data_IF_054693117441
#
_entry.id   IF_054693117441
#
_cell.length_a   1.000
_cell.length_b   1.000
_cell.length_c   1.000
_cell.angle_alpha   90.00
_cell.angle_beta   90.00
_cell.angle_gamma   90.00
#
_symmetry.space_group_name_H-M   'P 1'
#
loop_
_entity.id
_entity.type
_entity.pdbx_description
1 polymer ?
#
# COMPACT_ATOMS: atom_id res chain seq x y z
N UNK A 1 12.60 -24.84 15.21
CA UNK A 1 11.68 -24.18 14.00
C UNK A 1 12.56 -23.56 13.23
N UNK A 2 12.20 -24.20 11.36
CA UNK A 2 12.96 -23.88 10.39
C UNK A 2 12.63 -22.43 10.36
N UNK A 3 13.61 -21.61 10.44
CA UNK A 3 13.66 -20.29 9.92
C UNK A 3 13.13 -20.31 8.48
N UNK A 4 12.01 -19.91 7.90
CA UNK A 4 11.72 -19.82 6.69
C UNK A 4 12.51 -18.92 5.91
N UNK A 5 13.80 -18.75 5.30
CA UNK A 5 14.72 -18.45 4.48
C UNK A 5 13.66 -17.85 3.68
N UNK A 6 12.85 -16.28 3.63
CA UNK A 6 11.94 -15.65 2.70
C UNK A 6 12.70 -15.49 1.30
N UNK A 7 11.80 -15.75 0.39
CA UNK A 7 12.10 -15.73 -0.88
C UNK A 7 12.35 -14.37 -1.44
N UNK A 8 13.69 -13.80 -1.76
CA UNK A 8 14.41 -12.64 -2.56
C UNK A 8 13.61 -12.30 -3.55
N UNK A 9 13.35 -13.16 -4.52
CA UNK A 9 12.77 -13.22 -5.86
C UNK A 9 10.75 -12.66 -5.35
N UNK A 10 10.57 -12.77 -4.40
CA UNK A 10 8.78 -12.61 -3.95
C UNK A 10 9.27 -10.95 -3.35
N UNK A 11 9.83 -10.64 -2.56
CA UNK A 11 10.43 -9.11 -1.87
C UNK A 11 11.02 -8.39 -3.09
N UNK A 12 11.06 -8.92 -3.86
CA UNK A 12 11.21 -7.97 -5.86
C UNK A 12 10.23 -7.49 -6.21
N UNK A 13 9.48 -8.84 -6.63
CA UNK A 13 8.30 -8.73 -7.23
C UNK A 13 7.30 -7.44 -6.60
N UNK A 14 6.95 -7.37 -4.79
CA UNK A 14 6.48 -6.57 -4.30
C UNK A 14 6.70 -5.29 -4.47
N UNK A 15 8.21 -5.15 -4.21
CA UNK A 15 8.64 -3.64 -4.44
C UNK A 15 8.29 -2.97 -5.83
N UNK A 16 8.77 -4.31 -7.27
CA UNK A 16 8.89 -3.50 -8.21
C UNK A 16 7.07 -3.04 -8.42
N UNK A 17 6.20 -4.28 -7.94
CA UNK A 17 4.32 -4.19 -7.98
C UNK A 17 4.13 -2.68 -7.78
N UNK A 18 4.38 -2.27 -5.91
CA UNK A 18 4.34 -0.70 -5.63
C UNK A 18 5.02 0.11 -6.15
N UNK A 19 6.22 0.04 -6.94
CA UNK A 19 6.56 1.11 -7.97
C UNK A 19 6.09 1.15 -9.37
N UNK A 20 5.03 0.24 -9.84
CA UNK A 20 4.20 0.01 -11.16
C UNK A 20 3.01 0.80 -10.45
N UNK A 21 2.54 0.77 -9.37
CA UNK A 21 1.41 1.55 -8.65
C UNK A 21 1.48 3.20 -8.49
N UNK A 22 3.04 3.46 -8.21
CA UNK A 22 3.38 4.62 -7.89
C UNK A 22 3.20 5.59 -9.31
N UNK A 23 3.94 5.03 -10.08
CA UNK A 23 4.45 5.76 -11.53
C UNK A 23 3.06 5.60 -12.24
N UNK A 24 1.69 4.94 -11.62
CA UNK A 24 0.75 5.18 -12.16
C UNK A 24 0.37 4.18 -13.78
N UNK A 25 1.48 3.23 -13.83
CA UNK A 25 1.45 1.96 -14.80
C UNK A 25 0.45 1.12 -14.30
N UNK A 26 -0.26 1.12 -13.33
CA UNK A 26 -1.04 0.56 -12.91
C UNK A 26 -1.88 1.29 -12.06
N UNK A 27 -3.69 1.47 -12.17
CA UNK A 27 -4.44 2.08 -11.28
C UNK A 27 -4.37 1.77 -10.21
N UNK A 28 -4.87 0.27 -9.64
CA UNK A 28 -4.76 -0.36 -8.38
C UNK A 28 -4.05 -1.85 -8.35
N UNK A 29 -4.34 -2.60 -7.31
CA UNK A 29 -3.22 -3.63 -6.88
C UNK A 29 -4.59 -5.04 -7.85
N UNK A 30 -5.96 -4.35 -7.74
CA UNK A 30 -7.22 -5.25 -8.41
C UNK A 30 -6.90 -5.22 -9.74
N UNK A 31 -6.34 -3.99 -10.47
CA UNK A 31 -6.46 -3.87 -11.69
C UNK A 31 -5.39 -5.13 -12.58
N UNK A 32 -4.21 -4.78 -11.30
CA UNK A 32 -3.14 -6.06 -11.68
C UNK A 32 -3.09 -7.58 -11.51
N UNK A 33 -4.07 -7.44 -10.56
CA UNK A 33 -4.39 -9.18 -10.20
C UNK A 33 -5.37 -9.83 -11.31
N UNK A 34 -5.95 -8.83 -11.99
CA UNK A 34 -6.78 -9.15 -13.52
C UNK A 34 -6.30 -9.39 -14.60
N UNK A 35 -5.26 -8.36 -14.87
CA UNK A 35 -3.92 -8.57 -15.89
C UNK A 35 -3.28 -9.83 -15.98
N UNK A 36 -2.85 -10.05 -14.30
CA UNK A 36 -1.96 -11.45 -14.58
C UNK A 36 -2.80 -12.63 -14.06
N UNK A 37 -4.07 -12.50 -13.57
CA UNK A 37 -5.07 -13.84 -13.79
C UNK A 37 -4.28 -14.32 -12.26
N UNK A 38 -4.09 -13.14 -11.06
CA UNK A 38 -4.11 -13.53 -9.79
C UNK A 38 -5.50 -12.87 -8.83
N UNK A 39 -5.49 -14.15 -8.20
CA UNK A 39 -6.62 -13.59 -7.09
C UNK A 39 -6.22 -12.39 -6.01
N UNK A 40 -6.75 -11.21 -5.64
CA UNK A 40 -6.67 -10.29 -4.76
C UNK A 40 -6.19 -10.75 -3.41
N UNK A 41 -6.96 -12.08 -2.71
CA UNK A 41 -6.71 -12.67 -1.60
C UNK A 41 -4.86 -13.23 -1.69
N UNK A 42 -4.79 -13.74 -2.64
CA UNK A 42 -3.57 -14.06 -2.92
C UNK A 42 -2.30 -13.58 -3.17
N UNK A 43 -2.81 -11.96 -3.96
CA UNK A 43 -2.09 -10.96 -3.39
C UNK A 43 -1.21 -10.73 -2.22
N UNK A 44 -2.70 -10.46 -1.74
CA UNK A 44 -2.73 -10.15 0.00
C UNK A 44 -1.70 -11.06 0.80
N UNK A 45 -1.76 -12.39 0.24
CA UNK A 45 -0.68 -13.35 1.11
C UNK A 45 0.52 -13.07 0.34
N UNK A 46 0.82 -12.72 -0.81
CA UNK A 46 2.22 -12.63 -1.09
C UNK A 46 3.08 -11.81 -0.31
N UNK A 47 2.20 -10.43 -0.47
CA UNK A 47 2.14 -8.91 0.50
C UNK A 47 2.89 -9.33 1.76
N UNK A 48 2.11 -10.07 2.56
CA UNK A 48 1.97 -10.72 4.12
C UNK A 48 3.24 -11.26 4.30
N UNK A 49 4.22 -12.05 2.49
CA UNK A 49 5.05 -12.84 2.78
C UNK A 49 4.78 -14.04 3.36
N UNK A 50 3.61 -14.36 2.89
CA UNK A 50 2.71 -15.76 3.30
C UNK A 50 3.05 -16.77 2.50
N UNK A 51 3.09 -16.19 1.39
CA UNK A 51 3.17 -17.00 -0.12
C UNK A 51 4.02 -16.59 -1.08
N UNK A 52 4.46 -17.54 -1.91
CA UNK A 52 5.59 -17.19 -2.39
C UNK A 52 5.28 -16.83 -4.00
N UNK A 53 5.27 -15.85 -4.85
CA UNK A 53 5.00 -15.00 -6.14
C UNK A 53 4.68 -16.57 -6.90
N UNK A 54 4.31 -16.67 -7.70
CA UNK A 54 4.19 -17.76 -8.85
C UNK A 54 4.96 -17.48 -9.79
N UNK A 55 5.80 -18.45 -10.37
CA UNK A 55 6.77 -18.02 -11.68
C UNK A 55 5.77 -17.59 -12.71
N UNK A 56 4.42 -17.86 -13.36
CA UNK A 56 3.16 -17.38 -13.89
C UNK A 56 3.65 -15.86 -13.52
N UNK A 57 3.13 -15.62 -12.68
CA UNK A 57 2.76 -14.18 -12.33
C UNK A 57 3.46 -13.08 -12.75
N UNK A 58 4.76 -13.84 -12.31
CA UNK A 58 6.24 -12.82 -12.56
C UNK A 58 6.34 -12.87 -14.43
N UNK A 59 6.48 -13.96 -14.97
CA UNK A 59 6.34 -14.36 -16.39
C UNK A 59 5.29 -13.17 -16.84
N UNK A 60 3.89 -13.56 -16.80
CA UNK A 60 3.01 -11.78 -16.97
C UNK A 60 3.24 -10.69 -16.66
N UNK A 61 3.56 -10.63 -15.42
CA UNK A 61 4.28 -9.44 -14.93
C UNK A 61 5.06 -8.51 -16.36
N UNK A 62 6.25 -9.54 -15.92
CA UNK A 62 7.44 -9.54 -17.39
C UNK A 62 6.86 -8.96 -18.45
N UNK A 63 5.90 -9.16 -19.27
CA UNK A 63 5.26 -9.03 -20.33
C UNK A 63 4.29 -8.12 -20.71
N UNK A 64 3.51 -7.72 -19.36
CA UNK A 64 2.35 -6.91 -19.85
C UNK A 64 3.22 -5.70 -19.25
N UNK A 65 4.00 -5.39 -18.19
CA UNK A 65 4.99 -4.06 -17.54
C UNK A 65 5.93 -4.14 -18.47
N UNK A 66 6.46 -4.74 -19.10
CA UNK A 66 8.05 -4.59 -19.94
C UNK A 66 8.67 -4.26 -18.78
N UNK A 67 8.90 -5.33 -17.78
CA UNK A 67 10.05 -5.20 -17.24
C UNK A 67 11.20 -5.72 -17.27
N UNK A 68 12.23 -5.57 -16.85
CA UNK A 68 13.56 -6.66 -17.39
C UNK A 68 13.75 -7.45 -16.59
N UNK A 69 13.17 -8.83 -16.84
CA UNK A 69 13.43 -10.13 -16.34
C UNK A 69 14.82 -10.33 -14.87
N UNK A 70 15.73 -9.82 -15.21
CA UNK A 70 16.89 -9.54 -14.89
C UNK A 70 17.00 -8.86 -13.41
N UNK A 71 16.15 -8.13 -13.47
CA UNK A 71 16.01 -6.97 -12.05
C UNK A 71 15.53 -8.40 -11.19
N UNK A 72 14.67 -8.82 -11.59
CA UNK A 72 14.01 -9.99 -10.33
C UNK A 72 14.96 -10.89 -10.05
N UNK A 73 15.89 -11.32 -10.80
CA UNK A 73 16.65 -12.74 -10.93
C UNK A 73 18.20 -12.08 -10.60
N UNK A 74 18.45 -11.17 -11.13
CA UNK A 74 19.83 -10.90 -11.63
C UNK A 74 20.87 -10.19 -9.96
N UNK A 75 20.11 -9.64 -9.70
CA UNK A 75 21.19 -8.42 -8.77
C UNK A 75 21.76 -8.93 -7.13
N UNK A 76 22.92 -9.14 -7.05
CA UNK A 76 23.71 -9.48 -6.21
C UNK A 76 23.22 -8.54 -5.01
N UNK A 77 22.08 -7.57 -4.48
CA UNK A 77 22.30 -6.45 -3.67
C UNK A 77 22.00 -7.71 -2.34
N UNK A 78 22.47 -7.52 -1.11
CA UNK A 78 22.29 -8.19 -0.14
C UNK A 78 20.99 -7.47 0.60
N UNK A 79 20.08 -6.19 0.41
CA UNK A 79 19.25 -6.29 1.35
C UNK A 79 18.30 -5.45 0.18
N UNK A 80 16.91 -5.17 0.52
CA UNK A 80 15.58 -4.90 0.45
C UNK A 80 15.77 -2.98 -0.01
N UNK A 81 16.45 -2.31 0.05
CA UNK A 81 16.40 -0.76 0.60
C UNK A 81 17.64 -0.40 -0.74
N UNK A 82 18.85 -1.34 -0.45
CA UNK A 82 19.44 -1.07 -1.84
C UNK A 82 19.15 -1.79 -3.18
N UNK A 83 17.93 -2.45 -2.88
CA UNK A 83 17.47 -2.63 -4.44
C UNK A 83 16.48 -1.49 -4.69
N UNK A 84 16.19 -0.61 -3.76
CA UNK A 84 14.91 -0.07 -4.25
C UNK A 84 15.73 1.09 -4.52
N UNK A 85 16.61 1.60 -4.29
CA UNK A 85 17.68 3.04 -4.77
C UNK A 85 18.15 2.80 -5.84
N UNK A 86 18.65 1.23 -5.94
CA UNK A 86 18.83 0.94 -7.57
C UNK A 86 18.49 0.87 -8.74
N UNK A 87 17.05 0.25 -8.13
CA UNK A 87 16.14 -0.46 -9.10
C UNK A 87 15.31 1.57 -9.71
N UNK A 88 15.30 2.34 -8.48
CA UNK A 88 14.37 3.56 -9.13
C UNK A 88 15.60 4.50 -9.98
N UNK A 89 16.96 4.68 -9.35
CA UNK A 89 18.16 5.23 -10.28
C UNK A 89 18.13 4.44 -11.13
N UNK A 90 18.00 3.67 -11.55
CA UNK A 90 18.43 3.11 -12.92
C UNK A 90 16.90 3.29 -13.94
N UNK A 91 15.67 3.64 -13.69
CA UNK A 91 14.87 3.78 -13.94
C UNK A 91 14.62 5.49 -14.52
N UNK A 92 15.11 6.08 -13.90
CA UNK A 92 15.08 7.67 -14.11
C UNK A 92 15.78 7.89 -15.41
N UNK A 93 16.09 8.17 -16.13
CA UNK A 93 15.70 9.03 -17.55
C UNK A 93 15.10 9.90 -17.74
N UNK A 94 13.79 10.16 -16.90
CA UNK A 94 12.98 10.95 -16.85
C UNK A 94 11.71 11.17 -16.04
N UNK A 95 11.91 11.20 -14.58
CA UNK A 95 10.55 11.59 -13.63
C UNK A 95 11.27 11.71 -11.97
N UNK A 96 11.31 13.11 -11.78
CA UNK A 96 11.24 14.13 -10.82
C UNK A 96 12.88 13.15 -9.69
N UNK A 97 12.84 14.39 -8.73
CA UNK A 97 13.87 14.17 -7.92
C UNK A 97 13.78 12.71 -6.84
N UNK A 98 15.06 12.02 -6.72
CA UNK A 98 14.73 10.65 -5.87
C UNK A 98 14.49 11.34 -4.48
N UNK A 99 14.68 12.79 -4.17
CA UNK A 99 14.07 12.96 -3.04
C UNK A 99 12.13 12.77 -2.50
N UNK A 100 11.75 13.22 -3.71
CA UNK A 100 10.46 12.91 -3.96
C UNK A 100 9.72 10.94 -3.63
N UNK A 101 10.86 9.99 -3.37
CA UNK A 101 10.30 8.87 -3.56
C UNK A 101 11.17 8.48 -1.90
N UNK A 102 10.51 9.18 -1.09
CA UNK A 102 10.49 8.37 0.05
C UNK A 102 9.48 7.40 0.46
N UNK A 103 10.19 6.26 0.47
CA UNK A 103 9.16 4.80 1.02
C UNK A 103 9.31 5.20 2.58
N UNK A 104 7.99 5.51 3.27
CA UNK A 104 7.88 5.15 4.82
C UNK A 104 7.44 4.23 4.72
N UNK A 105 8.22 3.52 5.54
CA UNK A 105 8.02 2.23 6.60
C UNK A 105 6.30 1.83 6.77
N UNK A 106 5.70 2.44 6.71
CA UNK A 106 4.37 2.50 6.68
C UNK A 106 3.57 2.46 5.52
N UNK A 107 4.00 2.70 4.86
CA UNK A 107 3.48 1.92 3.10
C UNK A 107 3.95 0.16 2.66
N UNK A 108 5.03 -0.11 3.26
CA UNK A 108 5.58 -1.26 3.44
C UNK A 108 4.56 -2.27 3.72
N UNK A 109 3.40 -2.03 5.05
CA UNK A 109 2.41 -3.20 5.49
C UNK A 109 0.99 -1.90 5.36
N UNK A 110 -0.04 -2.38 4.74
CA UNK A 110 -1.38 -2.33 5.23
C UNK A 110 -1.89 -3.10 5.44
N UNK A 111 -1.50 -3.10 7.42
CA UNK A 111 -1.65 -4.03 7.83
C UNK A 111 -3.49 -3.40 7.90
N UNK A 112 -4.35 -4.76 7.58
CA UNK A 112 -5.92 -4.73 8.15
C UNK A 112 -6.01 -3.75 9.29
N UNK A 113 -5.23 -4.00 10.13
CA UNK A 113 -4.93 -3.27 11.60
C UNK A 113 -5.21 -1.90 11.51
N UNK A 114 -4.35 -1.11 11.14
CA UNK A 114 -4.29 0.46 10.64
C UNK A 114 -5.17 0.68 10.04
N UNK A 115 -5.93 0.48 9.17
CA UNK A 115 -7.24 0.76 8.33
C UNK A 115 -8.04 0.50 9.37
N UNK A 116 -8.18 -0.52 9.92
CA UNK A 116 -9.42 -1.00 11.48
C UNK A 116 -9.14 0.33 12.15
N UNK A 117 -7.98 0.63 13.23
CA UNK A 117 -8.09 1.31 13.76
C UNK A 117 -8.01 3.17 13.67
N UNK A 118 -7.86 3.21 11.47
CA UNK A 118 -8.48 4.33 11.30
C UNK A 118 -9.38 4.56 11.25
N UNK A 119 -10.57 3.77 11.16
CA UNK A 119 -11.72 3.23 11.08
C UNK A 119 -12.99 3.71 12.57
N UNK A 120 -11.87 3.22 13.19
CA UNK A 120 -12.12 3.55 14.43
C UNK A 120 -11.71 4.47 15.32
N UNK A 121 -11.39 5.46 15.25
CA UNK A 121 -10.84 6.94 15.24
C UNK A 121 -11.74 7.67 14.83
N UNK A 122 -11.87 7.45 13.41
CA UNK A 122 -12.84 8.12 12.07
C UNK A 122 -14.58 8.19 13.54
N UNK A 123 -15.05 6.80 13.35
CA UNK A 123 -16.28 6.52 14.33
C UNK A 123 -16.36 7.33 15.78
N UNK A 124 -15.45 7.51 16.14
CA UNK A 124 -15.34 8.15 17.58
C UNK A 124 -15.46 9.30 16.90
N UNK A 125 -14.77 10.18 16.59
CA UNK A 125 -14.94 11.24 15.81
C UNK A 125 -16.21 12.21 16.00
N UNK A 126 -16.91 10.96 15.04
CA UNK A 126 -18.12 11.31 14.62
C UNK A 126 -19.28 11.37 15.66
N UNK A 127 -18.91 10.27 16.35
CA UNK A 127 -20.09 10.28 17.57
C UNK A 127 -19.92 11.79 18.48
N UNK A 128 -18.66 12.08 18.56
CA UNK A 128 -18.33 13.15 19.37
C UNK A 128 -18.58 14.81 19.04
N UNK A 129 -18.73 14.58 17.59
CA UNK A 129 -19.71 15.59 16.74
C UNK A 129 -21.02 15.75 17.08
N UNK A 130 -21.67 14.73 16.92
CA UNK A 130 -23.37 14.39 16.72
C UNK A 130 -23.70 14.54 18.55
N UNK A 131 -22.72 14.06 19.52
CA UNK A 131 -23.34 14.78 20.89
C UNK A 131 -22.92 16.52 20.99
N UNK A 132 -22.43 17.19 20.49
CA UNK A 132 -21.91 18.49 20.20
C UNK A 132 -22.52 19.57 19.42
N UNK A 133 -23.27 18.97 18.53
CA UNK A 133 -24.78 19.32 18.09
C UNK A 133 -25.54 19.56 18.57
N UNK A 134 -26.00 18.20 19.50
CA UNK A 134 -27.01 17.49 20.30
C UNK A 134 -26.74 18.60 21.31
N UNK A 135 -25.79 18.82 22.55
CA UNK A 135 -25.77 20.08 22.99
C UNK A 135 -25.87 21.07 22.61
N UNK A 136 -25.32 21.63 21.89
CA UNK A 136 -25.67 22.93 21.25
C UNK A 136 -27.17 23.41 20.90
N UNK A 137 -27.97 22.14 20.48
CA UNK A 137 -29.02 22.59 19.97
C UNK A 137 -30.68 22.49 21.54
N UNK A 138 -29.87 21.85 22.65
CA UNK A 138 -30.45 21.70 23.73
C UNK A 138 -29.85 22.91 24.31
N UNK A 139 -28.91 23.67 24.41
CA UNK A 139 -28.41 25.10 24.90
C UNK A 139 -29.38 26.61 24.31
N UNK A 140 -29.60 26.08 22.66
CA UNK A 140 -30.34 27.20 21.84
C UNK A 140 -31.52 26.89 22.34
N UNK A 141 -32.71 25.73 22.43
CA UNK A 141 -33.97 25.59 23.06
C UNK A 141 -33.93 26.07 24.55
N UNK A 142 -32.77 25.99 25.32
CA UNK A 142 -32.81 26.49 26.73
C UNK A 142 -33.38 28.12 26.73
N UNK A 143 -32.06 28.96 26.05
CA UNK A 143 -31.88 30.12 25.83
C UNK A 143 -33.42 30.94 25.19
N UNK A 144 -34.06 30.05 24.03
CA UNK A 144 -35.25 30.89 23.61
C UNK A 144 -36.37 30.44 24.98
N UNK A 145 -36.09 29.40 26.01
CA UNK A 145 -36.99 29.41 26.81
C UNK A 145 -36.93 30.90 27.80
N UNK A 146 -35.89 30.70 28.00
CA UNK A 146 -35.46 31.82 29.53
C UNK A 146 -35.71 32.98 28.55
N UNK A 147 -35.16 33.09 27.61
CA UNK A 147 -35.21 34.79 27.21
C UNK A 147 -35.94 35.15 25.96
N UNK A 148 -36.75 34.39 25.11
CA UNK A 148 -37.43 34.87 24.53
C UNK A 148 -39.20 34.58 24.66
N UNK A 149 -39.14 34.66 26.52
CA UNK A 149 -40.71 35.27 26.92
C UNK A 149 -40.99 36.40 26.93
#
# INVERSE_FOLDING_TARGET
MQNFNQNIITKRFVVILKYLKLNKSIKSFSEFCRNVGLLPQSLNEIFKQKRDVPILVIHKMVIIYKIDPNILFKEKQKDEKTFINNYIQNLDINTKSPEDVIFNESDMYIKDDIIEAKEEVIRALKQTVNLQREIIENVKTIYEKIYKK
#
